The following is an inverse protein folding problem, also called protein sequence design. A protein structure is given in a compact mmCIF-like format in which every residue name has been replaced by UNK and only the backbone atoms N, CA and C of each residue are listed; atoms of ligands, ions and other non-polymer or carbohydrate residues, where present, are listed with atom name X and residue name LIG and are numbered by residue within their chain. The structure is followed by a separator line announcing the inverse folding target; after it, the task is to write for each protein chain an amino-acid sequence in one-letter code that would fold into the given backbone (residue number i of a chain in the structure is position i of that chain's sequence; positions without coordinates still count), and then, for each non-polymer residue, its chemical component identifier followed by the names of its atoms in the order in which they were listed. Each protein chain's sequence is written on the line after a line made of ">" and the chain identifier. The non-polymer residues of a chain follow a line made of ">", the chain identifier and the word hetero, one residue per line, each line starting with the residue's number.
data_IF_322972288532
#
_entry.id   IF_322972288532
#
_cell.length_a   1.000
_cell.length_b   1.000
_cell.length_c   1.000
_cell.angle_alpha   90.00
_cell.angle_beta   90.00
_cell.angle_gamma   90.00
#
_symmetry.space_group_name_H-M   'P 1'
#
loop_
_entity.id
_entity.type
_entity.pdbx_description
1 polymer ?
#
# COMPACT_ATOMS: atom_id res chain seq x y z
N UNK A 1 -33.73 -27.42 -5.73
CA UNK A 1 -33.51 -25.77 -6.46
C UNK A 1 -32.79 -24.89 -5.93
N UNK A 2 -31.59 -24.87 -5.01
CA UNK A 2 -31.39 -23.52 -4.44
C UNK A 2 -31.30 -22.44 -5.06
N UNK A 3 -31.92 -21.02 -4.19
CA UNK A 3 -31.72 -20.29 -4.35
C UNK A 3 -29.97 -18.76 -4.73
N UNK A 4 -29.15 -19.83 -4.54
CA UNK A 4 -27.98 -20.04 -5.10
C UNK A 4 -27.66 -19.99 -6.36
N UNK A 5 -28.59 -20.88 -7.30
CA UNK A 5 -27.87 -21.18 -8.32
C UNK A 5 -28.83 -19.77 -9.03
N UNK A 6 -29.71 -19.04 -8.56
CA UNK A 6 -30.63 -17.87 -9.34
C UNK A 6 -29.33 -16.85 -9.36
N UNK A 7 -28.58 -16.70 -8.11
CA UNK A 7 -27.75 -15.70 -8.30
C UNK A 7 -26.75 -15.68 -8.96
N UNK A 8 -26.11 -16.57 -9.31
CA UNK A 8 -24.87 -17.22 -10.20
C UNK A 8 -25.51 -16.95 -11.70
N UNK A 9 -26.40 -17.76 -11.72
CA UNK A 9 -27.22 -17.57 -12.97
C UNK A 9 -27.50 -16.23 -14.05
N UNK A 10 -27.70 -14.63 -12.62
CA UNK A 10 -27.86 -13.58 -13.21
C UNK A 10 -26.99 -13.06 -13.44
N UNK A 11 -25.86 -13.13 -12.43
CA UNK A 11 -24.15 -12.53 -12.89
C UNK A 11 -23.45 -13.01 -13.94
N UNK A 12 -23.79 -13.97 -14.69
CA UNK A 12 -23.07 -14.20 -15.97
C UNK A 12 -24.00 -13.94 -17.34
N UNK A 13 -24.88 -13.52 -17.08
CA UNK A 13 -25.88 -12.66 -18.49
C UNK A 13 -25.97 -11.55 -18.39
N UNK A 14 -24.65 -10.44 -18.34
CA UNK A 14 -24.71 -9.32 -18.38
C UNK A 14 -23.35 -9.23 -19.61
N UNK A 15 -24.01 -9.09 -20.61
CA UNK A 15 -23.08 -8.50 -22.03
C UNK A 15 -22.67 -7.24 -21.95
N UNK A 16 -21.27 -6.81 -22.08
CA UNK A 16 -21.01 -5.15 -22.06
C UNK A 16 -21.62 -4.37 -23.23
N UNK A 17 -22.61 -3.98 -21.93
CA UNK A 17 -23.60 -2.98 -22.88
C UNK A 17 -22.43 -1.77 -23.52
N UNK A 18 -22.29 -1.43 -24.25
CA UNK A 18 -22.06 -0.19 -25.27
C UNK A 18 -22.87 1.31 -24.90
N UNK A 19 -21.49 1.74 -23.57
CA UNK A 19 -22.56 3.19 -23.38
C UNK A 19 -22.14 4.22 -24.64
N UNK A 20 -23.57 3.86 -25.65
CA UNK A 20 -23.34 5.01 -26.07
C UNK A 20 -23.23 6.62 -25.77
N UNK A 21 -22.63 7.32 -26.45
CA UNK A 21 -22.01 9.20 -26.00
C UNK A 21 -23.32 9.55 -26.25
N UNK A 22 -24.15 10.22 -25.77
CA UNK A 22 -25.10 11.30 -25.66
C UNK A 22 -24.22 12.47 -25.77
N UNK A 23 -24.13 13.28 -27.36
CA UNK A 23 -23.57 14.92 -27.29
C UNK A 23 -24.12 15.74 -26.51
N UNK A 24 -24.60 16.32 -25.34
CA UNK A 24 -24.87 17.28 -24.79
C UNK A 24 -24.16 18.34 -25.45
N UNK A 25 -24.43 19.84 -26.06
CA UNK A 25 -23.83 20.80 -26.71
C UNK A 25 -23.69 21.87 -25.26
N UNK A 26 -22.26 22.06 -24.97
CA UNK A 26 -22.04 23.12 -23.97
C UNK A 26 -22.63 24.14 -24.27
N UNK A 27 -23.29 24.69 -23.47
CA UNK A 27 -23.20 26.21 -23.45
C UNK A 27 -22.03 26.92 -24.04
N UNK A 28 -22.15 28.67 -24.73
CA UNK A 28 -20.82 29.48 -24.63
C UNK A 28 -20.07 29.83 -23.90
N UNK A 29 -19.05 29.70 -23.33
CA UNK A 29 -18.39 30.71 -22.69
C UNK A 29 -18.65 31.80 -22.85
N UNK A 30 -18.77 32.78 -21.60
CA UNK A 30 -18.66 34.37 -22.00
C UNK A 30 -16.89 34.48 -21.75
N UNK A 31 -16.33 34.82 -23.61
CA UNK A 31 -15.20 35.94 -22.86
C UNK A 31 -15.20 37.44 -21.89
N UNK A 32 -14.61 37.98 -21.22
CA UNK A 32 -13.55 38.91 -21.22
C UNK A 32 -12.76 38.89 -20.71
N UNK A 33 -11.56 39.13 -21.54
CA UNK A 33 -11.24 40.50 -21.61
C UNK A 33 -10.38 40.83 -20.45
N UNK A 34 -9.35 41.86 -21.12
CA UNK A 34 -7.83 41.58 -20.05
C UNK A 34 -8.41 42.37 -18.57
N UNK A 35 -7.82 41.69 -18.17
CA UNK A 35 -7.09 42.27 -16.32
C UNK A 35 -5.78 41.33 -15.73
N UNK A 36 -4.35 41.81 -15.97
CA UNK A 36 -3.36 41.46 -15.34
C UNK A 36 -3.78 42.32 -14.13
N UNK A 37 -3.90 41.20 -12.95
CA UNK A 37 -3.52 41.65 -11.64
C UNK A 37 -1.81 41.13 -11.28
N UNK A 38 -1.16 41.92 -10.91
CA UNK A 38 0.32 41.63 -10.33
C UNK A 38 -0.03 41.75 -9.25
N UNK A 39 -0.31 40.26 -8.38
CA UNK A 39 0.19 39.90 -7.32
C UNK A 39 0.69 38.81 -6.51
N UNK A 40 1.79 39.25 -6.74
CA UNK A 40 2.65 37.85 -5.66
C UNK A 40 1.90 37.37 -4.89
N UNK A 41 1.19 36.23 -5.11
CA UNK A 41 0.56 35.37 -4.00
C UNK A 41 1.54 34.61 -3.34
N UNK A 42 2.18 34.80 -2.50
CA UNK A 42 3.40 34.05 -1.46
C UNK A 42 2.44 32.98 -1.20
N UNK A 43 2.12 31.93 -1.78
CA UNK A 43 1.86 30.95 -1.51
C UNK A 43 2.64 30.47 -0.03
N UNK A 44 1.88 30.49 1.72
CA UNK A 44 2.66 30.09 2.17
C UNK A 44 3.22 28.22 1.99
N UNK A 45 5.18 28.90 1.87
CA UNK A 45 5.56 27.53 1.98
C UNK A 45 5.38 27.31 3.31
N UNK A 46 4.62 26.09 3.24
CA UNK A 46 4.14 24.93 4.62
C UNK A 46 5.54 24.65 4.36
N UNK A 47 6.03 25.00 6.10
CA UNK A 47 7.31 24.28 6.67
C UNK A 47 7.50 22.81 6.55
N UNK A 48 8.16 22.78 5.45
CA UNK A 48 8.36 21.02 5.99
C UNK A 48 8.06 20.95 7.07
N UNK A 49 8.33 19.80 7.71
CA UNK A 49 8.01 19.01 9.34
C UNK A 49 9.25 19.05 9.47
N UNK A 50 10.15 20.14 9.99
CA UNK A 50 11.53 20.08 10.09
C UNK A 50 11.17 18.56 11.24
N UNK A 51 11.58 17.74 10.29
CA UNK A 51 11.59 16.52 11.37
C UNK A 51 12.75 16.61 12.02
N UNK A 52 13.05 17.10 13.26
CA UNK A 52 13.79 16.54 14.32
C UNK A 52 14.40 16.11 14.42
N UNK A 53 16.12 15.76 14.19
CA UNK A 53 16.78 14.69 14.49
C UNK A 53 17.26 14.23 15.32
N UNK A 54 15.45 13.95 16.18
CA UNK A 54 15.73 13.11 17.35
C UNK A 54 16.02 11.52 16.69
N UNK A 55 16.95 11.03 16.59
CA UNK A 55 17.01 9.97 15.58
C UNK A 55 15.60 8.91 16.14
N UNK A 56 15.03 9.05 15.09
CA UNK A 56 13.71 7.86 14.96
C UNK A 56 14.24 6.75 15.64
N UNK A 57 14.24 6.49 17.36
CA UNK A 57 14.91 5.62 17.85
C UNK A 57 13.51 4.27 17.61
N UNK A 58 13.35 3.31 16.85
CA UNK A 58 12.43 2.54 16.32
C UNK A 58 12.13 1.80 17.88
N UNK A 59 10.96 1.13 17.92
CA UNK A 59 10.72 0.45 19.53
C UNK A 59 11.58 -0.65 18.93
N UNK A 60 12.11 -1.06 20.34
CA UNK A 60 12.98 -1.85 20.70
C UNK A 60 12.61 -3.41 20.06
N UNK A 61 11.38 -3.75 19.93
CA UNK A 61 10.91 -5.52 19.57
C UNK A 61 10.89 -5.06 17.93
N UNK A 62 11.38 -3.87 17.19
CA UNK A 62 11.88 -4.21 15.62
C UNK A 62 13.41 -4.35 15.34
N UNK A 63 13.69 -5.41 16.20
CA UNK A 63 15.04 -6.24 16.21
C UNK A 63 15.34 -5.93 14.53
N UNK A 64 14.81 -6.17 13.44
CA UNK A 64 15.07 -6.15 11.85
C UNK A 64 15.31 -4.64 12.09
N UNK A 65 15.17 -3.54 12.07
CA UNK A 65 14.67 -2.22 12.13
C UNK A 65 15.97 -1.44 13.27
N UNK A 66 16.10 -2.16 14.25
CA UNK A 66 16.70 -1.47 15.65
C UNK A 66 18.39 -2.18 15.59
N UNK A 67 18.51 -2.80 14.76
CA UNK A 67 19.97 -3.97 15.35
C UNK A 67 20.05 -5.25 13.98
N UNK A 68 20.93 -4.89 13.18
CA UNK A 68 21.42 -5.38 11.72
C UNK A 68 21.77 -6.76 12.36
N UNK A 69 22.70 -6.91 13.06
CA UNK A 69 23.38 -8.17 13.78
C UNK A 69 22.78 -8.80 14.67
N UNK A 70 21.47 -9.00 15.29
CA UNK A 70 20.69 -9.85 16.14
C UNK A 70 20.91 -11.30 15.44
N UNK A 71 20.93 -12.35 16.40
CA UNK A 71 20.62 -13.55 16.00
C UNK A 71 18.82 -13.46 15.01
N UNK A 72 17.67 -12.63 15.88
CA UNK A 72 16.95 -12.53 15.43
C UNK A 72 16.25 -11.79 14.13
N UNK A 73 17.17 -10.60 13.95
CA UNK A 73 16.98 -10.11 12.80
C UNK A 73 17.42 -11.03 12.06
N UNK A 74 18.77 -12.01 11.84
CA UNK A 74 19.09 -12.88 11.29
C UNK A 74 18.37 -14.04 10.34
N UNK A 75 17.53 -14.48 12.08
CA UNK A 75 16.20 -15.42 11.58
C UNK A 75 15.11 -14.96 10.31
N UNK A 76 14.91 -13.61 10.60
CA UNK A 76 14.09 -12.91 9.73
C UNK A 76 14.67 -12.48 8.74
N UNK A 77 15.80 -12.63 7.95
CA UNK A 77 16.65 -12.52 6.77
C UNK A 77 16.42 -13.76 6.27
N UNK A 78 17.00 -14.90 7.03
CA UNK A 78 16.46 -16.26 6.82
C UNK A 78 15.20 -16.65 6.00
N UNK A 79 13.89 -16.26 6.63
CA UNK A 79 12.48 -15.95 6.29
C UNK A 79 12.28 -15.48 4.94
N UNK A 80 12.95 -14.02 5.03
CA UNK A 80 13.01 -13.46 3.53
C UNK A 80 13.69 -14.29 2.64
N UNK A 81 14.81 -14.42 2.85
CA UNK A 81 15.55 -15.23 1.52
C UNK A 81 14.70 -16.49 1.04
N UNK A 82 14.23 -17.45 1.96
CA UNK A 82 13.25 -18.62 1.88
C UNK A 82 12.29 -18.16 0.31
N UNK A 83 11.33 -17.08 1.50
CA UNK A 83 10.44 -16.73 0.73
C UNK A 83 10.46 -16.34 -0.55
N UNK A 84 11.32 -15.62 -0.42
CA UNK A 84 11.59 -14.53 -1.75
C UNK A 84 12.54 -15.65 -2.96
N UNK A 85 13.04 -16.64 -2.48
CA UNK A 85 13.72 -17.56 -3.74
C UNK A 85 13.32 -19.04 -3.53
N UNK A 86 12.23 -19.40 -3.51
CA UNK A 86 11.93 -21.05 -2.97
C UNK A 86 12.74 -22.03 -4.25
N UNK A 87 12.82 -23.17 -3.46
CA UNK A 87 13.51 -24.11 -4.02
C UNK A 87 12.72 -24.37 -5.49
N UNK A 88 10.92 -24.20 -5.56
CA UNK A 88 10.68 -24.43 -6.59
C UNK A 88 9.09 -23.72 -6.34
N UNK A 89 8.63 -23.15 -7.83
CA UNK A 89 7.36 -22.39 -8.02
C UNK A 89 8.08 -20.99 -8.15
N UNK A 90 7.14 -20.23 -7.94
CA UNK A 90 7.34 -18.71 -8.01
C UNK A 90 7.34 -17.97 -6.61
N UNK A 91 7.99 -16.61 -6.80
CA UNK A 91 8.29 -16.19 -5.12
C UNK A 91 6.56 -15.58 -4.88
N UNK A 92 6.48 -15.63 -3.60
CA UNK A 92 5.47 -15.04 -2.99
C UNK A 92 4.85 -14.13 -2.91
N UNK A 93 3.98 -13.22 -3.49
CA UNK A 93 3.88 -11.87 -3.73
C UNK A 93 2.96 -11.13 -2.40
N UNK A 94 2.01 -12.26 -1.83
CA UNK A 94 0.91 -11.64 -0.39
C UNK A 94 0.94 -12.88 0.32
N UNK A 95 1.82 -12.16 1.56
CA UNK A 95 1.66 -13.30 2.98
C UNK A 95 1.08 -13.19 3.74
N UNK A 96 -0.10 -13.84 4.54
CA UNK A 96 -0.69 -13.39 5.64
C UNK A 96 -0.24 -14.81 6.72
N UNK A 97 -0.06 -13.83 7.98
CA UNK A 97 0.48 -14.01 9.37
C UNK A 97 -0.33 -14.20 10.06
N UNK A 98 -0.80 -15.60 10.76
CA UNK A 98 -1.50 -15.87 11.62
C UNK A 98 -1.14 -16.39 12.67
N UNK A 99 -2.14 -16.77 13.71
CA UNK A 99 -1.63 -17.72 15.07
C UNK A 99 -2.87 -18.11 15.46
N UNK A 100 -2.24 -19.18 16.14
CA UNK A 100 -3.65 -20.93 16.75
C UNK A 100 -4.08 -19.90 17.87
N UNK A 101 -3.59 -19.07 18.86
CA UNK A 101 -4.20 -18.44 19.73
C UNK A 101 -3.50 -16.92 20.09
N UNK A 102 -4.22 -15.80 20.61
CA UNK A 102 -3.48 -14.53 21.01
C UNK A 102 -2.64 -14.92 21.42
N UNK A 103 -1.97 -13.12 21.42
CA UNK A 103 -0.69 -13.52 22.24
C UNK A 103 0.87 -14.26 21.48
N UNK A 104 1.03 -14.93 20.56
CA UNK A 104 2.03 -16.02 19.89
C UNK A 104 2.85 -14.79 19.45
N UNK A 105 2.55 -13.89 19.47
CA UNK A 105 3.55 -12.79 18.49
C UNK A 105 3.18 -12.60 16.38
N UNK A 106 1.75 -12.87 16.48
CA UNK A 106 2.24 -12.58 14.77
C UNK A 106 2.27 -11.19 14.43
N UNK A 107 1.97 -10.46 15.15
CA UNK A 107 2.16 -8.94 15.12
C UNK A 107 3.90 -8.64 15.19
N UNK A 108 4.42 -9.25 15.71
CA UNK A 108 5.64 -9.05 16.05
C UNK A 108 6.51 -9.36 15.14
N UNK A 109 6.00 -10.68 14.33
CA UNK A 109 6.83 -11.57 13.26
C UNK A 109 6.34 -10.60 11.89
N UNK A 110 4.93 -10.32 12.30
CA UNK A 110 4.45 -9.52 10.99
C UNK A 110 5.29 -8.23 10.43
N UNK A 111 5.71 -7.34 11.54
CA UNK A 111 6.26 -6.12 11.62
C UNK A 111 7.70 -6.01 10.80
N UNK A 112 8.75 -7.42 11.81
CA UNK A 112 10.10 -7.61 11.06
C UNK A 112 10.21 -8.03 10.19
N UNK A 113 9.11 -9.43 9.94
CA UNK A 113 9.19 -9.51 8.46
C UNK A 113 9.08 -8.68 7.14
N UNK A 114 7.87 -7.79 7.49
CA UNK A 114 8.18 -6.45 6.68
C UNK A 114 9.13 -5.42 6.40
N UNK A 115 9.78 -5.50 7.82
CA UNK A 115 10.61 -4.58 7.38
C UNK A 115 12.04 -4.91 6.59
N UNK A 116 12.32 -6.56 6.98
CA UNK A 116 13.13 -7.26 6.49
C UNK A 116 12.81 -7.48 4.82
N UNK A 117 11.87 -7.60 4.25
CA UNK A 117 11.62 -7.23 3.35
C UNK A 117 11.53 -5.44 2.29
N UNK A 118 11.43 -4.87 3.48
CA UNK A 118 11.67 -3.32 3.46
C UNK A 118 13.25 -2.86 2.69
N UNK A 119 13.75 -3.74 3.47
CA UNK A 119 15.39 -3.42 3.74
C UNK A 119 16.31 -4.28 2.47
N UNK A 120 15.63 -5.13 1.61
CA UNK A 120 15.74 -5.61 0.64
C UNK A 120 16.92 -4.81 -0.56
N UNK A 121 18.25 -4.62 -0.41
CA UNK A 121 18.81 -4.83 -1.80
C UNK A 121 18.67 -5.22 -2.74
#
# INVERSE_FOLDING_TARGET
>A
MGKIHTALSKAGAEEPTTRQMEETPAPPLPMPGSARPTAKERRPERPAPQATAEGQRWDERLDAASSVLTGIAESFRRLRATILHPKKGQPARTIMVTSSVPSEGKSFVCANLGIAFAQGV
#
